data_IF_593566053116
#
_entry.id   IF_593566053116
#
_cell.length_a   1.000
_cell.length_b   1.000
_cell.length_c   1.000
_cell.angle_alpha   90.00
_cell.angle_beta   90.00
_cell.angle_gamma   90.00
#
_symmetry.space_group_name_H-M   'P 1'
#
loop_
_entity.id
_entity.type
_entity.pdbx_description
1 polymer ?
#
# COMPACT_ATOMS: atom_id res chain seq x y z
N UNK A 1 67.87 15.53 18.95
CA UNK A 1 67.22 15.07 19.72
C UNK A 1 67.38 13.84 19.14
N UNK A 2 67.54 12.66 20.84
CA UNK A 2 68.03 11.25 20.49
C UNK A 2 67.22 10.31 19.93
N UNK A 3 67.64 10.43 18.34
CA UNK A 3 66.62 9.67 17.93
C UNK A 3 66.48 7.91 17.98
N UNK A 4 67.33 7.70 18.86
CA UNK A 4 67.37 6.26 19.46
C UNK A 4 66.39 5.84 20.20
N UNK A 5 65.87 7.47 21.26
CA UNK A 5 65.21 7.10 22.60
C UNK A 5 63.44 7.35 21.51
N UNK A 6 63.65 7.96 20.68
CA UNK A 6 62.30 8.35 20.16
C UNK A 6 61.55 6.77 19.21
N UNK A 7 62.80 6.12 18.74
CA UNK A 7 62.72 4.68 18.20
C UNK A 7 62.08 4.01 18.89
N UNK A 8 62.86 3.85 20.19
CA UNK A 8 62.38 2.94 21.37
C UNK A 8 60.90 3.18 22.11
N UNK A 9 60.81 4.44 22.31
CA UNK A 9 58.89 4.30 22.50
C UNK A 9 58.05 4.37 21.80
N UNK A 10 58.67 4.42 20.00
CA UNK A 10 57.75 4.11 19.27
C UNK A 10 56.97 2.77 19.16
N UNK A 11 58.19 2.19 19.30
CA UNK A 11 57.83 0.51 19.47
C UNK A 11 57.29 -0.07 21.02
N UNK A 12 57.30 1.06 21.79
CA UNK A 12 56.56 1.02 23.25
C UNK A 12 55.18 0.91 22.95
N UNK A 13 54.96 2.17 22.33
CA UNK A 13 53.74 2.29 21.60
C UNK A 13 53.20 1.40 20.74
N UNK A 14 53.66 1.13 19.90
CA UNK A 14 53.10 0.21 18.97
C UNK A 14 53.04 -1.16 20.07
N UNK A 15 53.49 -2.05 20.67
CA UNK A 15 53.19 -3.22 21.57
C UNK A 15 52.32 -2.83 22.28
N UNK A 16 52.48 -1.42 22.88
CA UNK A 16 51.10 -1.21 24.02
C UNK A 16 49.86 -1.37 23.20
N UNK A 17 49.42 -0.44 21.87
CA UNK A 17 48.44 -0.68 20.91
C UNK A 17 47.80 -2.06 20.34
N UNK A 18 49.40 -2.82 20.06
CA UNK A 18 48.68 -4.23 19.70
C UNK A 18 48.01 -5.03 21.19
N UNK A 19 48.37 -4.65 22.26
CA UNK A 19 47.99 -5.34 23.43
C UNK A 19 46.59 -4.51 23.94
N UNK A 20 46.86 -3.51 23.71
CA UNK A 20 45.05 -2.88 24.06
C UNK A 20 43.99 -3.34 23.12
N UNK A 21 44.55 -3.66 21.62
CA UNK A 21 43.73 -3.52 20.65
C UNK A 21 43.43 -5.67 20.36
N UNK A 22 44.45 -6.24 20.84
CA UNK A 22 43.91 -7.85 21.33
C UNK A 22 43.12 -8.03 22.53
N UNK A 23 43.30 -7.42 23.70
CA UNK A 23 43.26 -8.15 25.15
C UNK A 23 42.18 -7.28 25.37
N UNK A 24 42.07 -6.09 25.17
CA UNK A 24 40.76 -5.05 25.41
C UNK A 24 39.75 -4.95 24.48
N UNK A 25 40.44 -4.50 22.77
CA UNK A 25 38.99 -4.05 22.39
C UNK A 25 38.40 -5.97 21.84
N UNK A 26 39.48 -6.85 21.37
CA UNK A 26 39.07 -7.96 20.64
C UNK A 26 38.77 -9.05 21.89
N UNK A 27 39.83 -9.20 22.50
CA UNK A 27 39.07 -10.17 23.73
C UNK A 27 37.98 -9.29 24.44
N UNK A 28 37.98 -8.32 24.89
CA UNK A 28 36.29 -7.85 25.62
C UNK A 28 35.22 -8.42 24.69
N UNK A 29 35.18 -8.37 23.57
CA UNK A 29 34.52 -8.54 22.63
C UNK A 29 34.09 -9.87 22.57
N UNK A 30 35.27 -10.48 22.12
CA UNK A 30 34.73 -12.29 22.55
C UNK A 30 34.65 -12.96 23.66
N UNK A 31 34.49 -12.09 24.90
CA UNK A 31 33.93 -12.34 26.35
C UNK A 31 32.82 -12.31 26.39
N UNK A 32 32.39 -10.92 25.90
CA UNK A 32 30.73 -10.22 25.52
C UNK A 32 30.09 -11.40 24.84
N UNK A 33 30.47 -11.54 23.41
CA UNK A 33 30.21 -12.78 22.64
C UNK A 33 29.78 -14.33 22.84
N UNK A 34 30.62 -14.59 23.96
CA UNK A 34 30.67 -15.75 25.03
C UNK A 34 29.88 -15.30 26.00
N UNK A 35 29.53 -14.54 26.42
CA UNK A 35 28.53 -14.34 27.74
C UNK A 35 27.34 -14.77 27.23
N UNK A 36 27.17 -13.52 25.86
CA UNK A 36 25.97 -13.50 25.55
C UNK A 36 25.44 -15.04 24.52
N UNK A 37 25.73 -16.05 23.81
CA UNK A 37 25.95 -17.24 23.89
C UNK A 37 25.72 -17.87 24.94
N UNK A 38 26.24 -17.38 26.00
CA UNK A 38 25.70 -18.33 26.86
C UNK A 38 24.64 -18.16 27.50
N UNK A 39 23.79 -17.29 27.58
CA UNK A 39 22.45 -16.56 28.14
C UNK A 39 21.47 -17.04 26.97
N UNK A 40 22.05 -17.46 25.59
CA UNK A 40 21.12 -17.60 24.55
C UNK A 40 20.18 -18.67 24.84
N UNK A 41 19.01 -19.05 24.71
CA UNK A 41 17.95 -20.24 25.21
C UNK A 41 18.40 -21.12 24.54
N UNK A 42 18.65 -21.16 22.71
CA UNK A 42 19.02 -21.68 21.89
C UNK A 42 20.12 -21.00 20.76
N UNK A 43 21.28 -21.92 20.63
CA UNK A 43 22.35 -21.07 20.21
C UNK A 43 22.29 -21.22 19.13
N UNK A 44 21.83 -20.96 17.85
CA UNK A 44 21.84 -21.28 16.49
C UNK A 44 21.58 -19.83 15.88
N UNK A 45 21.92 -19.84 14.14
CA UNK A 45 21.89 -19.25 13.21
C UNK A 45 20.84 -18.88 12.48
N UNK A 46 19.63 -18.21 11.90
CA UNK A 46 18.88 -17.95 11.38
C UNK A 46 18.59 -18.22 10.39
N UNK A 47 19.92 -18.28 9.12
CA UNK A 47 20.01 -18.51 8.06
C UNK A 47 19.77 -19.96 7.87
N UNK A 48 20.27 -21.04 8.98
CA UNK A 48 20.18 -22.34 8.90
C UNK A 48 18.79 -22.92 9.27
N UNK A 49 18.14 -22.27 9.39
CA UNK A 49 16.40 -22.93 10.04
C UNK A 49 15.87 -22.45 8.60
N UNK A 50 15.51 -24.22 8.29
CA UNK A 50 14.83 -24.57 7.29
C UNK A 50 13.31 -25.18 7.09
N UNK A 51 12.86 -25.20 8.85
CA UNK A 51 11.30 -25.15 9.12
C UNK A 51 11.40 -25.05 10.89
N UNK A 52 10.14 -24.91 10.47
CA UNK A 52 9.36 -24.81 12.33
C UNK A 52 8.32 -26.14 12.55
N UNK A 53 8.03 -26.48 13.17
CA UNK A 53 7.14 -27.18 13.93
C UNK A 53 6.11 -26.40 14.93
N UNK A 54 4.72 -25.87 15.27
CA UNK A 54 3.78 -25.31 16.61
C UNK A 54 2.93 -27.12 17.03
N UNK A 55 3.08 -27.65 17.87
CA UNK A 55 2.53 -28.67 18.56
C UNK A 55 1.80 -28.16 19.57
N UNK A 56 0.66 -28.45 19.44
CA UNK A 56 -0.45 -28.10 20.96
C UNK A 56 -1.61 -29.65 20.82
N UNK A 57 -1.96 -29.40 22.22
CA UNK A 57 -3.39 -30.18 22.25
C UNK A 57 -4.43 -30.57 20.88
N UNK A 58 -3.89 -29.00 20.32
CA UNK A 58 -5.83 -28.84 19.63
C UNK A 58 -4.90 -29.06 17.63
N UNK A 59 -3.87 -28.60 17.80
CA UNK A 59 -3.35 -28.57 16.55
C UNK A 59 -2.00 -28.72 16.43
N UNK A 60 -1.36 -28.95 15.22
CA UNK A 60 0.04 -29.22 14.92
C UNK A 60 0.50 -28.65 13.47
N UNK A 61 1.00 -27.66 13.41
CA UNK A 61 1.31 -26.61 12.48
C UNK A 61 2.64 -27.14 11.98
N UNK A 62 3.15 -27.50 10.55
CA UNK A 62 4.31 -27.27 10.02
C UNK A 62 4.58 -26.45 9.13
N UNK A 63 5.28 -25.69 9.03
CA UNK A 63 6.11 -25.09 8.46
C UNK A 63 7.64 -25.58 7.72
N UNK A 64 7.63 -25.52 5.83
CA UNK A 64 9.03 -25.59 5.69
C UNK A 64 8.95 -24.71 4.59
N UNK A 65 10.83 -23.33 4.24
CA UNK A 65 11.29 -22.89 3.77
C UNK A 65 11.00 -23.53 2.50
N UNK A 66 10.87 -22.93 1.25
CA UNK A 66 11.04 -23.87 0.23
C UNK A 66 11.97 -23.00 -0.54
N UNK A 67 12.88 -24.05 -1.88
CA UNK A 67 13.95 -23.30 -2.42
C UNK A 67 14.15 -22.20 -3.19
N UNK A 68 13.03 -21.59 -3.21
CA UNK A 68 12.88 -20.07 -3.30
C UNK A 68 13.05 -18.93 -1.90
N UNK A 69 13.03 -19.28 -1.16
CA UNK A 69 13.19 -18.81 0.43
C UNK A 69 11.50 -18.22 0.58
N UNK A 70 10.59 -18.72 0.21
CA UNK A 70 9.21 -18.40 0.67
C UNK A 70 8.60 -19.54 1.91
N UNK A 71 8.11 -19.12 2.71
CA UNK A 71 7.36 -20.39 3.72
C UNK A 71 5.88 -20.87 3.15
N UNK A 72 6.27 -22.45 3.45
CA UNK A 72 5.13 -22.69 3.03
C UNK A 72 4.49 -23.66 4.38
N UNK A 73 3.17 -23.63 4.57
CA UNK A 73 2.64 -25.10 5.65
C UNK A 73 2.47 -26.00 4.63
N UNK A 74 2.88 -27.64 5.21
CA UNK A 74 2.75 -28.79 4.76
C UNK A 74 1.56 -29.08 6.24
N UNK A 75 1.36 -29.18 7.25
CA UNK A 75 0.29 -29.78 7.71
C UNK A 75 -0.39 -28.72 8.75
N UNK A 76 -1.33 -28.39 9.14
CA UNK A 76 -2.80 -29.75 8.63
C UNK A 76 -3.10 -29.05 6.74
N UNK A 77 -2.86 -27.96 6.19
CA UNK A 77 -3.43 -27.91 4.71
C UNK A 77 -1.61 -27.92 4.43
N UNK A 78 -2.16 -27.58 2.86
CA UNK A 78 -1.44 -27.11 2.13
C UNK A 78 -1.27 -25.76 1.61
N UNK A 79 -0.11 -24.56 2.24
CA UNK A 79 -0.97 -23.37 1.70
C UNK A 79 0.57 -22.54 2.03
N UNK A 80 0.30 -21.62 1.30
CA UNK A 80 1.48 -20.30 1.44
C UNK A 80 1.65 -19.65 3.21
N UNK A 81 2.56 -19.32 3.70
CA UNK A 81 2.61 -18.63 4.91
C UNK A 81 3.08 -17.67 4.96
N UNK A 82 2.79 -16.80 6.18
CA UNK A 82 3.34 -15.72 6.52
C UNK A 82 4.50 -15.75 6.69
N UNK A 83 4.87 -15.14 5.95
CA UNK A 83 7.02 -14.90 6.32
C UNK A 83 7.11 -13.87 7.04
N UNK A 84 6.57 -12.73 7.32
CA UNK A 84 6.91 -11.66 8.53
C UNK A 84 6.87 -12.63 10.14
N UNK A 85 5.69 -13.50 10.16
CA UNK A 85 5.05 -13.87 10.98
C UNK A 85 5.78 -15.59 11.56
N UNK A 86 6.05 -16.12 10.59
CA UNK A 86 7.21 -16.96 10.99
C UNK A 86 8.60 -16.70 11.16
N UNK A 87 9.00 -15.52 10.54
CA UNK A 87 10.41 -15.13 11.17
C UNK A 87 10.36 -14.67 12.09
N UNK A 88 9.46 -13.82 12.49
CA UNK A 88 9.27 -13.29 13.66
C UNK A 88 9.05 -14.39 14.56
N UNK A 89 8.91 -15.73 14.67
CA UNK A 89 9.16 -16.57 15.88
C UNK A 89 10.41 -17.08 15.65
N UNK A 90 11.36 -17.19 14.39
CA UNK A 90 12.78 -17.70 14.55
C UNK A 90 13.43 -16.23 15.31
N UNK A 91 13.02 -15.20 14.57
CA UNK A 91 13.39 -14.04 15.54
C UNK A 91 13.26 -13.76 17.21
N UNK A 92 12.20 -14.37 17.31
CA UNK A 92 12.28 -14.13 19.55
C UNK A 92 12.93 -15.67 19.58
N UNK A 93 12.86 -16.52 19.12
CA UNK A 93 13.71 -17.82 19.46
C UNK A 93 15.29 -17.52 19.80
N UNK A 94 15.88 -17.03 18.51
CA UNK A 94 17.30 -16.69 18.10
C UNK A 94 17.48 -15.35 19.08
N UNK A 95 16.69 -14.57 19.96
CA UNK A 95 16.99 -13.37 20.59
C UNK A 95 16.37 -13.88 22.33
N UNK A 96 15.79 -15.19 22.56
CA UNK A 96 15.55 -15.15 23.79
C UNK A 96 16.44 -15.83 24.78
N UNK A 97 16.53 -15.42 25.82
CA UNK A 97 17.52 -15.83 26.59
C UNK A 97 16.79 -16.59 27.97
N UNK A 98 17.76 -17.73 28.79
CA UNK A 98 17.72 -17.92 29.52
C UNK A 98 17.75 -16.82 31.31
N UNK A 99 16.40 -16.86 31.22
CA UNK A 99 16.33 -15.78 32.59
C UNK A 99 17.13 -16.34 33.98
N UNK A 100 16.60 -18.32 33.99
CA UNK A 100 16.51 -18.16 35.30
C UNK A 100 16.33 -20.05 35.09
N UNK A 101 17.73 -20.49 35.73
CA UNK A 101 17.60 -22.53 35.69
C UNK A 101 16.42 -22.24 37.08
N UNK A 102 15.69 -23.17 37.07
CA UNK A 102 14.39 -23.24 38.20
C UNK A 102 14.72 -24.81 38.35
N UNK A 103 15.50 -25.70 37.83
CA UNK A 103 15.29 -27.72 38.30
C UNK A 103 16.64 -27.52 37.51
N UNK A 104 17.41 -28.33 37.89
CA UNK A 104 18.45 -28.93 37.26
C UNK A 104 18.13 -30.61 36.83
N UNK A 105 17.11 -30.72 37.26
CA UNK A 105 16.42 -32.22 37.01
C UNK A 105 14.97 -31.90 36.41
N UNK A 106 14.73 -33.47 35.83
CA UNK A 106 13.01 -33.74 35.41
C UNK A 106 12.24 -34.15 36.54
N UNK A 107 12.47 -32.92 37.55
CA UNK A 107 11.66 -32.96 38.49
C UNK A 107 10.61 -32.11 38.37
N UNK A 108 8.80 -32.01 38.75
CA UNK A 108 7.91 -31.45 39.43
C UNK A 108 7.46 -31.07 37.86
N UNK A 109 7.94 -31.25 36.71
CA UNK A 109 7.48 -31.07 35.07
C UNK A 109 6.06 -30.67 35.30
N UNK A 110 5.26 -31.38 35.83
CA UNK A 110 3.56 -31.20 35.90
C UNK A 110 3.41 -30.05 36.45
N UNK A 111 4.10 -29.61 37.28
CA UNK A 111 3.24 -28.06 38.08
C UNK A 111 4.14 -27.09 37.49
N UNK A 112 5.00 -26.98 36.42
CA UNK A 112 5.58 -26.36 35.25
C UNK A 112 4.75 -25.98 34.00
N UNK A 113 3.57 -27.10 33.76
CA UNK A 113 3.13 -27.08 32.70
C UNK A 113 3.96 -27.77 31.58
N UNK A 114 4.82 -28.61 31.96
CA UNK A 114 6.08 -29.34 30.70
C UNK A 114 4.97 -31.05 30.50
N UNK A 115 4.65 -31.35 31.38
CA UNK A 115 4.13 -32.49 31.13
C UNK A 115 2.49 -32.37 31.60
N UNK A 116 1.49 -33.08 30.66
CA UNK A 116 1.91 -32.25 29.26
C UNK A 116 2.20 -30.97 28.91
N UNK A 117 3.00 -30.37 27.96
CA UNK A 117 3.29 -29.19 27.41
C UNK A 117 2.47 -28.54 26.99
N UNK A 118 2.65 -27.23 27.39
CA UNK A 118 1.14 -26.65 26.73
C UNK A 118 1.27 -26.06 25.26
N UNK A 119 2.64 -25.71 24.93
CA UNK A 119 3.25 -26.27 23.98
C UNK A 119 4.60 -26.82 23.22
N UNK A 120 4.93 -27.35 22.31
CA UNK A 120 5.96 -27.30 21.61
C UNK A 120 6.64 -27.03 20.11
N UNK A 121 7.75 -26.50 20.68
CA UNK A 121 8.13 -25.25 19.26
C UNK A 121 9.22 -26.82 18.54
N UNK A 122 9.05 -26.79 17.46
CA UNK A 122 10.36 -27.63 16.33
C UNK A 122 11.08 -26.89 15.54
N UNK A 123 12.71 -26.67 15.77
CA UNK A 123 13.13 -25.93 14.78
C UNK A 123 13.82 -26.95 13.96
N UNK A 124 14.01 -26.94 12.64
CA UNK A 124 14.47 -27.86 11.59
C UNK A 124 15.55 -26.91 11.17
N UNK A 125 16.94 -27.68 10.87
CA UNK A 125 17.67 -26.82 10.40
C UNK A 125 18.48 -27.35 9.01
N UNK A 126 19.40 -26.64 7.93
CA UNK A 126 19.92 -27.23 7.06
C UNK A 126 21.10 -28.49 6.91
N UNK A 127 21.57 -28.46 8.50
CA UNK A 127 22.42 -30.07 8.70
C UNK A 127 21.13 -31.06 8.92
N UNK A 128 19.82 -30.97 9.09
CA UNK A 128 18.43 -32.26 8.99
C UNK A 128 19.11 -32.48 10.35
N UNK A 129 18.90 -31.89 11.57
CA UNK A 129 19.35 -31.78 12.83
C UNK A 129 18.17 -30.74 13.42
N UNK A 130 17.37 -31.20 14.44
CA UNK A 130 16.72 -30.58 15.23
C UNK A 130 16.36 -30.34 16.37
N UNK A 131 15.61 -28.88 16.84
CA UNK A 131 15.79 -28.46 17.96
C UNK A 131 14.50 -28.51 18.40
N UNK A 132 14.22 -29.09 20.05
CA UNK A 132 12.85 -29.19 20.13
C UNK A 132 12.56 -28.62 21.88
N UNK A 133 11.83 -27.26 21.48
CA UNK A 133 11.84 -26.62 22.95
C UNK A 133 10.19 -27.01 23.23
N UNK A 134 10.51 -27.66 24.39
CA UNK A 134 8.41 -27.73 25.18
C UNK A 134 8.46 -26.27 26.08
N UNK A 135 7.32 -25.73 26.10
CA UNK A 135 6.80 -24.38 25.95
C UNK A 135 5.79 -25.09 27.66
N UNK A 136 6.06 -24.20 28.52
CA UNK A 136 4.64 -24.89 29.60
C UNK A 136 3.98 -23.15 29.87
N UNK A 137 3.52 -23.44 31.01
CA UNK A 137 2.98 -22.30 32.07
C UNK A 137 4.02 -21.12 32.00
N UNK A 138 3.13 -19.94 31.98
CA UNK A 138 3.48 -18.56 32.71
C UNK A 138 3.52 -18.49 33.65
N UNK A 139 5.21 -17.48 34.58
CA UNK A 139 5.00 -17.52 35.68
C UNK A 139 3.95 -16.89 36.40
N UNK A 140 3.60 -16.48 37.78
CA UNK A 140 2.50 -15.93 38.24
C UNK A 140 2.69 -13.94 37.61
N UNK A 141 3.63 -13.39 37.61
CA UNK A 141 3.38 -12.54 37.21
C UNK A 141 3.41 -12.36 35.35
N UNK A 142 3.45 -13.87 34.59
CA UNK A 142 3.01 -13.51 33.37
C UNK A 142 3.98 -12.90 32.28
N UNK A 143 5.34 -12.79 32.54
CA UNK A 143 6.61 -12.14 32.37
C UNK A 143 7.36 -12.81 31.72
N UNK A 144 7.49 -14.30 32.15
CA UNK A 144 8.22 -15.27 31.80
C UNK A 144 7.44 -16.81 31.49
N UNK A 145 7.79 -17.70 31.29
CA UNK A 145 7.61 -19.13 30.84
C UNK A 145 8.79 -20.11 31.11
N UNK A 146 8.06 -20.76 31.94
CA UNK A 146 8.44 -22.37 31.77
C UNK A 146 8.99 -23.32 30.75
N UNK A 147 9.63 -23.03 30.32
CA UNK A 147 10.42 -24.27 29.34
C UNK A 147 11.42 -25.34 29.63
N UNK A 148 11.48 -26.15 28.50
CA UNK A 148 12.60 -27.23 28.54
C UNK A 148 13.37 -27.49 27.11
N UNK A 149 14.78 -27.44 27.46
CA UNK A 149 15.03 -27.87 25.71
C UNK A 149 14.90 -29.68 25.61
N UNK A 150 14.45 -30.65 24.78
CA UNK A 150 13.93 -31.65 24.96
C UNK A 150 15.56 -32.82 25.19
N UNK A 151 16.64 -32.30 24.34
CA UNK A 151 17.86 -32.98 25.11
C UNK A 151 17.94 -32.43 26.39
N UNK A 152 17.82 -31.42 26.85
CA UNK A 152 18.38 -31.14 28.57
C UNK A 152 17.51 -31.69 29.24
N UNK A 153 18.15 -31.94 30.69
CA UNK A 153 17.39 -32.11 32.16
C UNK A 153 16.65 -30.91 33.15
N UNK A 154 17.14 -30.06 32.28
CA UNK A 154 17.08 -28.35 32.70
C UNK A 154 15.70 -27.76 32.50
N UNK A 155 14.92 -27.18 33.98
CA UNK A 155 13.48 -26.45 33.69
C UNK A 155 13.96 -24.48 33.50
N UNK A 156 13.78 -24.18 32.71
CA UNK A 156 14.25 -22.64 32.83
C UNK A 156 13.05 -21.59 32.87
N UNK A 157 13.36 -20.43 33.15
CA UNK A 157 12.63 -19.39 32.52
C UNK A 157 13.08 -18.86 31.47
N UNK A 158 12.35 -18.53 30.74
CA UNK A 158 12.38 -17.31 29.56
C UNK A 158 11.04 -16.56 29.05
N UNK A 159 11.32 -15.25 28.33
CA UNK A 159 10.40 -14.18 28.39
C UNK A 159 9.30 -14.68 27.32
N UNK A 160 8.08 -14.34 28.07
CA UNK A 160 6.59 -14.76 27.94
C UNK A 160 6.35 -14.84 26.15
N UNK A 161 7.15 -14.24 25.49
CA UNK A 161 7.07 -13.68 23.85
C UNK A 161 7.55 -15.51 23.17
N UNK A 162 8.22 -15.86 23.96
CA UNK A 162 8.24 -17.54 23.30
C UNK A 162 7.13 -18.39 23.73
N UNK A 163 6.28 -17.98 24.84
CA UNK A 163 5.02 -18.87 24.80
C UNK A 163 3.91 -18.33 23.65
N UNK A 164 4.09 -16.99 23.48
CA UNK A 164 3.35 -16.65 22.85
C UNK A 164 3.43 -16.98 21.57
N UNK A 165 4.48 -17.11 20.82
CA UNK A 165 5.44 -17.31 19.50
C UNK A 165 5.07 -18.90 19.52
N UNK A 166 4.90 -19.69 20.59
CA UNK A 166 4.88 -21.36 20.39
C UNK A 166 3.68 -21.64 20.06
N UNK A 167 2.48 -20.70 20.55
CA UNK A 167 0.49 -20.72 20.49
C UNK A 167 0.23 -19.79 19.64
N UNK A 168 1.04 -19.76 18.53
CA UNK A 168 0.30 -19.45 17.06
C UNK A 168 -0.35 -20.50 16.44
N UNK A 169 -1.70 -20.47 15.88
CA UNK A 169 -2.38 -20.84 14.78
C UNK A 169 -2.26 -20.99 14.04
N UNK A 170 -2.65 -21.99 13.11
CA UNK A 170 -2.53 -21.89 12.13
C UNK A 170 -3.04 -20.74 10.76
N UNK A 171 -4.24 -20.21 11.58
CA UNK A 171 -4.42 -18.50 11.06
C UNK A 171 -3.56 -17.67 10.80
N UNK A 172 -2.95 -17.61 11.54
CA UNK A 172 -1.84 -16.32 12.38
C UNK A 172 -0.73 -16.71 11.45
N UNK A 173 -0.33 -17.99 11.14
CA UNK A 173 1.25 -18.37 9.74
C UNK A 173 0.42 -18.25 8.79
N UNK A 174 -0.40 -18.31 8.27
CA UNK A 174 -0.87 -18.53 7.02
C UNK A 174 -1.38 -17.16 6.46
N UNK A 175 -0.85 -17.07 4.57
CA UNK A 175 -0.75 -15.80 3.90
C UNK A 175 -2.08 -15.56 3.64
N UNK A 176 -2.18 -14.47 4.50
CA UNK A 176 -4.12 -13.86 4.39
C UNK A 176 -4.16 -13.11 3.56
N UNK A 177 -3.37 -12.66 2.77
CA UNK A 177 -3.75 -12.08 0.80
C UNK A 177 -4.37 -12.45 0.42
N UNK A 178 -5.71 -11.91 -0.10
CA UNK A 178 -6.90 -12.20 -0.54
C UNK A 178 -6.68 -12.33 -2.23
N UNK A 179 -5.70 -11.64 -2.33
CA UNK A 179 -4.93 -11.89 -3.82
C UNK A 179 -3.52 -11.67 -4.01
N UNK A 180 -2.45 -12.06 -4.07
CA UNK A 180 -0.69 -11.71 -4.07
C UNK A 180 -0.50 -11.07 -5.40
N UNK A 181 -0.06 -9.87 -5.48
CA UNK A 181 0.28 -9.08 -6.93
C UNK A 181 1.09 -8.26 -6.64
N UNK A 182 2.08 -7.33 -7.14
CA UNK A 182 2.57 -5.74 -7.30
C UNK A 182 1.92 -4.73 -7.92
N UNK A 183 1.63 -3.72 -7.20
CA UNK A 183 0.67 -2.73 -8.11
C UNK A 183 1.31 -2.19 -9.70
N UNK A 184 2.74 -1.76 -8.71
CA UNK A 184 3.67 -1.55 -9.76
C UNK A 184 3.59 -2.50 -11.20
N UNK A 185 3.63 -3.50 -10.96
CA UNK A 185 3.36 -4.55 -12.01
C UNK A 185 2.07 -4.30 -12.80
N UNK A 186 0.70 -4.06 -12.26
CA UNK A 186 -0.55 -4.20 -13.08
C UNK A 186 -0.60 -3.06 -14.13
N UNK A 187 -0.76 -3.73 -15.52
CA UNK A 187 -0.69 -2.96 -16.25
C UNK A 187 -2.86 -2.81 -16.68
N UNK A 188 -3.36 -3.68 -16.20
CA UNK A 188 -4.55 -4.02 -16.84
C UNK A 188 -5.64 -4.58 -15.76
N UNK A 189 -6.52 -3.65 -16.00
CA UNK A 189 -7.58 -4.54 -14.50
C UNK A 189 -9.06 -3.94 -15.25
N UNK A 190 -9.46 -5.26 -14.77
CA UNK A 190 -10.79 -5.65 -15.38
C UNK A 190 -11.72 -5.74 -14.24
N UNK A 191 -12.47 -5.30 -13.82
CA UNK A 191 -13.76 -5.33 -12.87
C UNK A 191 -15.17 -5.11 -13.43
N UNK A 192 -15.66 -6.78 -13.11
CA UNK A 192 -16.97 -7.60 -13.15
C UNK A 192 -17.74 -7.11 -11.93
N UNK A 193 -19.05 -6.70 -12.41
CA UNK A 193 -20.16 -6.38 -11.54
C UNK A 193 -21.59 -6.82 -11.91
N UNK A 194 -22.06 -8.12 -11.75
CA UNK A 194 -23.09 -8.41 -12.18
C UNK A 194 -22.78 -8.40 -13.94
N UNK A 195 -23.86 -7.76 -14.63
CA UNK A 195 -23.68 -7.67 -15.99
C UNK A 195 -22.70 -6.40 -16.04
N UNK A 196 -22.15 -5.83 -15.96
CA UNK A 196 -21.48 -4.52 -16.43
C UNK A 196 -20.04 -5.40 -15.88
N UNK A 197 -19.13 -4.79 -16.71
CA UNK A 197 -17.90 -4.86 -17.12
C UNK A 197 -17.04 -3.28 -17.42
N UNK A 198 -15.73 -3.22 -16.85
CA UNK A 198 -15.21 -1.99 -16.78
C UNK A 198 -13.75 -2.32 -17.26
N UNK A 199 -12.85 -2.64 -18.59
CA UNK A 199 -11.49 -2.62 -18.40
C UNK A 199 -10.77 -1.24 -18.47
N UNK A 200 -9.57 -1.27 -17.91
CA UNK A 200 -8.94 0.15 -17.81
C UNK A 200 -7.34 -0.75 -18.28
N UNK A 201 -6.80 0.01 -18.83
CA UNK A 201 -5.25 -0.24 -19.30
C UNK A 201 -4.13 0.56 -19.23
N UNK A 202 -3.17 0.34 -18.76
CA UNK A 202 -2.30 1.41 -19.07
C UNK A 202 -1.34 2.03 -20.22
N UNK A 203 -1.34 2.73 -20.66
CA UNK A 203 -1.09 2.82 -22.33
C UNK A 203 -0.22 4.17 -22.35
N UNK A 204 1.05 4.01 -22.62
CA UNK A 204 2.34 4.66 -22.58
C UNK A 204 2.39 5.85 -20.43
N UNK A 205 2.22 4.56 -19.55
CA UNK A 205 2.01 5.23 -18.39
C UNK A 205 0.76 6.04 -18.16
N UNK A 206 0.19 5.87 -18.83
CA UNK A 206 -1.35 6.54 -18.90
C UNK A 206 -2.60 5.89 -18.50
N UNK A 207 -3.46 5.69 -17.41
CA UNK A 207 -4.69 4.80 -17.44
C UNK A 207 -5.66 5.25 -18.48
N UNK A 208 -6.36 4.52 -19.18
CA UNK A 208 -6.97 4.38 -20.12
C UNK A 208 -8.38 3.02 -19.95
N UNK A 209 -9.57 4.06 -19.76
CA UNK A 209 -11.04 3.26 -19.71
C UNK A 209 -10.78 2.89 -21.18
N UNK A 210 -11.01 1.45 -21.19
CA UNK A 210 -11.16 0.88 -22.81
C UNK A 210 -12.45 0.10 -23.10
N UNK A 211 -13.25 0.07 -22.05
CA UNK A 211 -14.75 -0.26 -21.99
C UNK A 211 -15.71 0.33 -20.82
N UNK A 212 -16.66 0.24 -20.66
CA UNK A 212 -17.38 0.58 -22.57
C UNK A 212 -17.16 1.62 -23.34
N UNK A 213 -16.51 2.55 -22.88
CA UNK A 213 -15.63 3.63 -23.98
C UNK A 213 -14.49 3.72 -23.87
N UNK A 214 -13.84 4.21 -24.94
CA UNK A 214 -12.79 4.50 -24.81
C UNK A 214 -11.79 5.82 -24.30
N UNK A 215 -11.60 6.34 -22.98
CA UNK A 215 -11.35 7.67 -22.90
C UNK A 215 -10.39 7.29 -21.78
N UNK A 216 -9.96 8.72 -21.19
CA UNK A 216 -8.65 8.96 -20.15
C UNK A 216 -9.48 8.13 -18.95
N UNK A 217 -8.96 7.08 -18.19
CA UNK A 217 -9.61 6.86 -16.42
C UNK A 217 -8.75 8.11 -15.34
N UNK A 218 -9.34 8.00 -14.34
CA UNK A 218 -8.73 8.58 -13.37
C UNK A 218 -8.71 7.51 -12.26
N UNK A 219 -6.91 7.94 -12.58
CA UNK A 219 -5.86 7.18 -12.26
C UNK A 219 -5.83 7.01 -10.68
N UNK A 220 -6.51 7.92 -9.82
CA UNK A 220 -6.33 8.17 -8.42
C UNK A 220 -7.87 6.84 -7.96
N UNK A 221 -8.72 6.92 -8.62
CA UNK A 221 -9.77 5.83 -8.55
C UNK A 221 -8.90 4.76 -8.68
N UNK A 222 -8.44 4.31 -10.10
CA UNK A 222 -7.69 3.00 -10.08
C UNK A 222 -6.60 2.46 -9.18
N UNK A 223 -6.19 3.68 -8.44
CA UNK A 223 -4.99 3.47 -7.48
C UNK A 223 -5.92 2.96 -6.07
N UNK A 224 -6.70 3.91 -5.58
CA UNK A 224 -7.75 3.27 -4.68
C UNK A 224 -8.30 2.24 -4.62
N UNK A 225 -8.89 1.43 -5.47
CA UNK A 225 -9.05 0.27 -5.81
C UNK A 225 -8.13 -0.43 -5.77
N UNK A 226 -6.95 -0.79 -6.36
CA UNK A 226 -5.39 -1.56 -6.36
C UNK A 226 -5.13 -1.34 -5.36
N UNK A 227 -5.37 -0.29 -4.25
CA UNK A 227 -4.51 -0.34 -2.73
C UNK A 227 -5.92 -1.34 -2.26
N UNK A 228 -6.98 -0.94 -2.22
CA UNK A 228 -7.36 -1.57 -1.36
C UNK A 228 -7.92 -3.03 -1.45
N UNK A 229 -7.31 -3.75 -2.24
CA UNK A 229 -7.61 -4.91 -3.12
C UNK A 229 -6.55 -5.79 -2.17
N UNK A 230 -5.05 -5.24 -2.96
CA UNK A 230 -3.88 -5.42 -2.31
C UNK A 230 -3.39 -5.21 -0.30
N UNK A 231 -3.97 -4.36 -0.30
CA UNK A 231 -4.06 -4.12 1.50
C UNK A 231 -5.05 -4.97 2.44
N UNK A 232 -6.00 -5.69 1.24
CA UNK A 232 -6.92 -6.50 2.13
C UNK A 232 -6.20 -7.29 2.45
N UNK A 233 -7.16 -8.14 3.46
CA UNK A 233 -6.69 -9.78 4.11
C UNK A 233 -8.29 -10.27 4.48
N UNK A 234 -7.79 -11.74 4.28
CA UNK A 234 -8.79 -12.93 4.70
C UNK A 234 -9.21 -12.68 5.89
N UNK A 235 -10.47 -12.60 5.98
CA UNK A 235 -10.84 -12.86 7.88
C UNK A 235 -10.61 -14.40 8.40
N UNK A 236 -11.22 -15.23 7.41
CA UNK A 236 -11.61 -16.57 7.86
C UNK A 236 -11.55 -17.27 6.38
N UNK A 237 -10.83 -18.85 7.01
CA UNK A 237 -10.69 -19.38 5.57
C UNK A 237 -12.15 -20.60 5.88
N UNK A 238 -13.22 -20.73 5.03
CA UNK A 238 -14.13 -21.35 5.19
C UNK A 238 -14.70 -22.87 4.63
N UNK A 239 -13.62 -22.77 3.88
CA UNK A 239 -13.70 -24.06 2.84
C UNK A 239 -12.22 -24.34 2.16
N UNK A 240 -11.70 -25.68 2.82
CA UNK A 240 -10.23 -25.83 1.86
C UNK A 240 -10.72 -26.08 0.32
N UNK A 241 -11.17 -27.14 0.44
CA UNK A 241 -11.60 -27.82 -1.03
C UNK A 241 -12.72 -27.81 -1.05
N UNK A 242 -13.50 -26.61 -1.52
CA UNK A 242 -15.26 -26.60 -2.29
C UNK A 242 -15.72 -27.56 -3.29
N UNK A 243 -16.29 -28.10 -3.24
CA UNK A 243 -16.61 -28.90 -3.99
C UNK A 243 -17.81 -28.47 -4.92
N UNK A 244 -18.74 -27.55 -4.21
CA UNK A 244 -20.03 -26.75 -5.18
C UNK A 244 -19.12 -25.64 -4.63
N UNK A 245 -18.89 -24.52 -5.93
CA UNK A 245 -19.14 -23.19 -5.79
C UNK A 245 -20.37 -22.19 -5.63
N UNK A 246 -21.22 -23.23 -6.17
CA UNK A 246 -22.60 -21.76 -6.06
C UNK A 246 -23.14 -21.58 -4.90
N UNK A 247 -23.17 -22.81 -4.20
CA UNK A 247 -23.46 -22.35 -2.46
C UNK A 247 -22.84 -21.14 -1.66
N UNK A 248 -21.42 -20.75 -2.02
CA UNK A 248 -20.87 -19.60 -2.15
C UNK A 248 -21.19 -18.24 -2.74
N UNK A 249 -21.84 -18.56 -3.98
CA UNK A 249 -22.20 -17.66 -5.06
C UNK A 249 -21.10 -17.19 -5.74
N UNK A 250 -20.11 -18.28 -6.05
CA UNK A 250 -18.65 -17.96 -6.79
C UNK A 250 -18.93 -18.52 -8.51
N UNK A 251 -19.73 -19.45 -8.45
CA UNK A 251 -20.31 -19.89 -9.68
C UNK A 251 -21.40 -19.48 -10.16
N UNK A 252 -22.05 -18.43 -10.69
CA UNK A 252 -21.24 -17.36 -10.78
C UNK A 252 -20.98 -16.34 -9.97
N UNK A 253 -19.81 -15.50 -10.17
CA UNK A 253 -19.45 -14.54 -8.81
C UNK A 253 -19.93 -13.29 -8.84
N UNK A 254 -20.50 -12.85 -7.89
CA UNK A 254 -21.08 -11.23 -7.35
C UNK A 254 -20.22 -10.62 -8.08
N UNK A 255 -19.30 -10.48 -8.13
CA UNK A 255 -17.78 -9.52 -8.17
C UNK A 255 -16.98 -10.49 -9.35
N UNK A 256 -15.88 -10.21 -10.18
CA UNK A 256 -14.76 -10.72 -10.12
C UNK A 256 -13.68 -9.34 -11.26
N UNK A 257 -12.39 -9.59 -10.48
CA UNK A 257 -11.98 -8.95 -10.51
C UNK A 257 -10.59 -9.68 -11.44
N UNK A 258 -10.14 -9.17 -12.84
CA UNK A 258 -8.83 -9.57 -13.13
C UNK A 258 -7.74 -8.71 -13.47
N UNK A 259 -6.54 -9.25 -12.67
CA UNK A 259 -5.15 -8.45 -13.08
C UNK A 259 -4.26 -8.23 -13.95
N UNK A 260 -3.83 -8.28 -14.80
CA UNK A 260 -2.88 -8.25 -15.98
C UNK A 260 -1.85 -7.89 -14.89
N UNK A 261 -0.75 -8.62 -15.40
CA UNK A 261 0.30 -8.28 -14.34
C UNK A 261 1.94 -8.13 -15.61
N UNK A 262 2.53 -6.63 -15.97
CA UNK A 262 3.88 -7.05 -16.52
C UNK A 262 5.35 -7.78 -16.03
N UNK A 263 5.89 -8.20 -16.48
CA UNK A 263 6.23 -7.93 -18.04
C UNK A 263 5.44 -9.23 -19.27
N UNK A 264 5.09 -10.64 -18.35
CA UNK A 264 4.67 -10.76 -19.20
C UNK A 264 3.46 -11.17 -19.58
N UNK A 265 2.21 -9.87 -19.03
CA UNK A 265 0.51 -10.54 -19.27
C UNK A 265 0.22 -11.24 -18.07
N UNK A 266 0.91 -11.73 -17.54
CA UNK A 266 0.30 -12.95 -16.21
C UNK A 266 -1.16 -12.40 -15.61
N UNK A 267 -2.48 -13.27 -15.92
CA UNK A 267 -4.09 -12.96 -15.25
C UNK A 267 -3.73 -13.53 -14.15
N UNK A 268 -4.43 -13.02 -12.94
CA UNK A 268 -4.50 -12.93 -11.44
C UNK A 268 -6.06 -12.67 -11.57
N UNK A 269 -7.04 -13.70 -11.07
CA UNK A 269 -7.99 -13.23 -10.86
C UNK A 269 -9.09 -13.66 -9.59
N UNK A 270 -9.79 -12.53 -8.81
CA UNK A 270 -10.09 -12.88 -7.73
C UNK A 270 -11.91 -12.94 -7.71
N UNK A 271 -12.40 -14.05 -7.51
CA UNK A 271 -13.93 -14.06 -7.51
C UNK A 271 -14.11 -14.04 -5.83
N UNK A 272 -15.68 -13.14 -5.93
CA UNK A 272 -16.17 -12.56 -4.67
C UNK A 272 -17.93 -12.80 -5.18
N UNK A 273 -17.91 -13.70 -3.96
CA UNK A 273 -19.68 -14.37 -4.50
C UNK A 273 -20.48 -13.43 -3.42
N UNK A 274 -21.50 -14.36 -2.72
CA UNK A 274 -22.45 -14.00 -1.46
C UNK A 274 -21.91 -13.40 -0.76
N UNK A 275 -23.17 -12.31 0.20
CA UNK A 275 -22.69 -12.35 1.54
C UNK A 275 -22.77 -13.29 2.14
N UNK A 276 -21.85 -13.07 3.47
CA UNK A 276 -22.30 -14.28 4.43
C UNK A 276 -22.81 -13.14 5.27
N UNK A 277 -22.93 -12.22 5.81
CA UNK A 277 -23.64 -11.21 6.75
C UNK A 277 -23.36 -9.60 6.13
N UNK A 278 -23.56 -8.98 6.79
CA UNK A 278 -23.66 -7.16 6.93
C UNK A 278 -22.12 -6.88 6.47
N UNK A 279 -20.95 -7.38 7.14
CA UNK A 279 -19.70 -7.01 6.72
C UNK A 279 -18.64 -7.88 6.03
N UNK A 280 -19.27 -9.35 5.90
CA UNK A 280 -18.52 -9.90 4.86
C UNK A 280 -19.17 -10.50 3.68
N UNK A 281 -18.65 -10.97 2.38
CA UNK A 281 -18.70 -11.97 1.22
C UNK A 281 -17.53 -12.84 1.35
N UNK A 282 -18.26 -14.39 0.98
CA UNK A 282 -17.39 -15.34 0.81
C UNK A 282 -16.31 -14.98 -0.52
N UNK A 283 -15.37 -15.11 -0.65
CA UNK A 283 -14.18 -15.06 -1.75
C UNK A 283 -13.45 -16.45 -2.32
N UNK A 284 -12.66 -16.52 -3.35
CA UNK A 284 -11.66 -17.13 -3.90
C UNK A 284 -10.89 -16.57 -5.11
N UNK A 285 -9.75 -16.87 -4.31
CA UNK A 285 -8.66 -16.11 -5.54
C UNK A 285 -8.34 -17.86 -6.46
N UNK A 286 -8.39 -17.74 -7.80
CA UNK A 286 -8.84 -18.24 -8.98
C UNK A 286 -7.21 -19.46 -8.74
N UNK A 287 -6.29 -18.94 -8.35
CA UNK A 287 -4.99 -19.91 -8.12
C UNK A 287 -5.36 -20.69 -6.72
N UNK A 288 -6.03 -20.47 -5.78
CA UNK A 288 -6.11 -21.44 -5.08
C UNK A 288 -7.57 -21.78 -4.61
N UNK A 289 -7.22 -23.03 -3.80
CA UNK A 289 -8.33 -23.68 -3.61
C UNK A 289 -9.16 -23.52 -2.26
N UNK A 290 -9.27 -22.45 -1.67
CA UNK A 290 -10.02 -22.44 -0.37
C UNK A 290 -10.58 -20.88 -0.97
N UNK A 291 -11.84 -21.38 -0.39
CA UNK A 291 -13.05 -20.28 -0.16
C UNK A 291 -12.90 -19.37 1.25
N UNK A 292 -13.15 -18.23 1.08
CA UNK A 292 -12.40 -17.32 2.37
C UNK A 292 -13.52 -16.32 2.55
N UNK A 293 -13.42 -15.23 3.48
CA UNK A 293 -14.61 -14.64 4.00
C UNK A 293 -13.23 -12.92 3.73
N UNK A 294 -14.09 -12.10 2.81
CA UNK A 294 -13.54 -10.95 2.70
C UNK A 294 -14.51 -9.51 3.19
N UNK A 295 -13.98 -8.48 3.89
CA UNK A 295 -14.73 -7.43 4.24
C UNK A 295 -15.64 -6.49 3.23
N UNK A 296 -16.44 -6.18 3.46
CA UNK A 296 -17.66 -5.46 2.36
C UNK A 296 -16.84 -4.41 1.81
N UNK A 297 -15.65 -3.42 2.37
CA UNK A 297 -14.97 -2.87 2.00
C UNK A 297 -14.12 -2.92 0.36
N UNK A 298 -13.99 -4.10 0.26
CA UNK A 298 -13.41 -4.54 -1.07
C UNK A 298 -14.56 -4.61 -1.76
N UNK A 299 -15.95 -5.37 -2.07
CA UNK A 299 -17.12 -4.64 -2.73
C UNK A 299 -17.40 -3.49 -2.89
N UNK A 300 -17.05 -2.52 -1.85
CA UNK A 300 -17.67 -0.94 -2.06
C UNK A 300 -16.64 -0.16 -3.22
N UNK A 301 -15.61 -0.89 -3.23
CA UNK A 301 -14.37 -0.30 -4.33
C UNK A 301 -14.97 -1.05 -5.36
N UNK A 302 -15.47 -1.63 -5.72
CA UNK A 302 -15.96 -2.57 -7.11
C UNK A 302 -17.03 -1.95 -7.75
N UNK A 303 -18.16 -1.50 -7.14
CA UNK A 303 -19.06 -0.40 -7.51
C UNK A 303 -18.96 0.59 -8.02
N UNK A 304 -18.25 0.63 -9.44
CA UNK A 304 -17.57 1.46 -10.52
C UNK A 304 -19.12 2.23 -11.45
N UNK A 305 -18.96 3.14 -11.88
CA UNK A 305 -19.57 3.59 -13.03
C UNK A 305 -18.98 4.39 -14.07
N UNK A 306 -19.27 4.42 -15.17
CA UNK A 306 -18.20 4.89 -16.22
C UNK A 306 -17.73 6.45 -15.88
N UNK A 307 -18.58 7.27 -14.76
CA UNK A 307 -18.23 8.43 -14.72
C UNK A 307 -17.18 8.49 -13.38
N UNK A 308 -17.30 7.34 -12.39
CA UNK A 308 -16.24 7.15 -11.36
C UNK A 308 -15.01 7.00 -12.21
N UNK A 309 -14.67 6.42 -13.23
CA UNK A 309 -13.61 5.68 -13.33
C UNK A 309 -12.67 6.42 -14.52
N UNK A 310 -13.81 7.20 -15.25
CA UNK A 310 -13.25 8.41 -16.34
C UNK A 310 -12.22 9.61 -15.84
N UNK A 311 -11.25 9.61 -16.30
CA UNK A 311 -10.70 11.09 -15.95
C UNK A 311 -11.67 12.47 -15.86
N UNK A 312 -12.07 13.08 -14.97
CA UNK A 312 -12.45 14.43 -14.64
C UNK A 312 -12.48 15.54 -14.51
N UNK A 313 -10.65 15.90 -14.89
CA UNK A 313 -10.27 16.86 -15.58
C UNK A 313 -10.75 17.31 -16.75
N UNK A 314 -10.98 18.33 -16.61
CA UNK A 314 -11.56 19.37 -17.54
C UNK A 314 -10.79 20.33 -18.91
N UNK A 315 -9.62 20.87 -17.85
CA UNK A 315 -8.16 20.88 -18.66
C UNK A 315 -7.41 21.21 -18.20
N UNK A 316 -5.99 20.81 -18.03
CA UNK A 316 -4.89 20.92 -17.78
C UNK A 316 -3.35 21.14 -18.35
N UNK A 317 -2.72 22.06 -17.61
CA UNK A 317 -1.60 22.70 -18.12
C UNK A 317 -0.31 22.55 -17.05
N UNK A 318 0.48 22.99 -17.70
CA UNK A 318 1.97 23.33 -16.91
C UNK A 318 1.26 25.18 -16.46
N UNK A 319 1.47 25.03 -15.08
CA UNK A 319 1.48 26.49 -14.32
C UNK A 319 2.77 27.18 -14.59
N UNK A 320 3.75 26.74 -14.89
CA UNK A 320 5.03 27.23 -14.74
C UNK A 320 5.21 28.15 -16.07
N UNK A 321 4.62 27.41 -17.13
CA UNK A 321 4.74 27.71 -18.18
C UNK A 321 3.93 29.33 -19.02
N UNK A 322 2.88 29.40 -17.51
CA UNK A 322 1.99 30.44 -18.12
C UNK A 322 2.44 31.82 -18.26
N UNK A 323 1.97 32.53 -19.27
CA UNK A 323 2.72 33.93 -19.17
C UNK A 323 1.51 34.79 -19.17
N UNK A 324 0.60 34.47 -19.87
CA UNK A 324 -1.04 35.61 -19.67
C UNK A 324 -2.25 34.59 -19.45
N UNK A 325 -3.47 35.05 -19.28
CA UNK A 325 -3.98 34.70 -18.65
C UNK A 325 -5.36 35.46 -18.80
N UNK A 326 -7.00 35.23 -19.74
CA UNK A 326 -7.74 36.31 -20.34
C UNK A 326 -8.62 35.96 -19.53
N UNK A 327 -9.87 37.06 -19.37
CA UNK A 327 -11.22 36.84 -18.76
C UNK A 327 -11.80 37.38 -20.17
N UNK A 328 -12.61 36.93 -20.87
CA UNK A 328 -13.60 37.54 -22.11
C UNK A 328 -14.79 37.01 -21.92
N UNK A 329 -15.67 38.55 -21.19
CA UNK A 329 -16.94 38.16 -21.10
C UNK A 329 -17.91 38.78 -22.28
N UNK A 330 -18.90 39.26 -21.96
CA UNK A 330 -20.03 39.58 -23.65
C UNK A 330 -19.67 40.81 -23.99
N UNK A 331 -19.24 41.88 -23.14
CA UNK A 331 -18.90 43.19 -22.95
C UNK A 331 -17.83 43.84 -22.58
N UNK A 332 -17.02 42.87 -22.25
CA UNK A 332 -15.69 43.25 -21.56
C UNK A 332 -14.68 42.46 -21.34
N UNK A 333 -13.18 42.49 -21.43
CA UNK A 333 -12.28 41.49 -21.42
C UNK A 333 -11.39 42.21 -20.15
N UNK A 334 -10.59 40.79 -19.47
CA UNK A 334 -9.52 41.30 -18.42
C UNK A 334 -8.52 40.56 -18.94
N UNK A 335 -7.37 41.14 -18.80
CA UNK A 335 -6.21 40.86 -19.70
C UNK A 335 -5.27 40.87 -18.33
N UNK A 336 -4.70 39.68 -17.64
CA UNK A 336 -3.26 39.54 -16.82
C UNK A 336 -2.07 39.16 -17.80
N UNK A 337 -1.17 39.34 -17.56
CA UNK A 337 0.38 39.01 -17.88
C UNK A 337 1.34 39.04 -17.65
N UNK A 338 2.45 38.45 -17.50
CA UNK A 338 3.62 38.49 -16.17
C UNK A 338 4.36 39.28 -17.08
N UNK A 339 4.98 40.69 -16.49
CA UNK A 339 6.44 41.42 -17.20
C UNK A 339 8.06 40.36 -17.16
N UNK A 340 9.27 41.08 -17.40
CA UNK A 340 10.14 40.27 -17.56
C UNK A 340 10.78 39.83 -16.07
N UNK A 341 10.08 40.31 -14.88
CA UNK A 341 10.35 39.73 -13.63
C UNK A 341 9.87 38.45 -13.11
N UNK A 342 8.34 38.64 -14.18
CA UNK A 342 7.72 37.17 -14.13
C UNK A 342 6.46 37.72 -12.85
N UNK A 343 5.96 38.38 -12.58
CA UNK A 343 5.21 39.01 -11.77
C UNK A 343 4.18 39.94 -12.67
N UNK A 344 2.84 39.19 -12.10
CA UNK A 344 1.57 39.78 -13.09
C UNK A 344 0.94 41.04 -12.95
N UNK A 345 0.54 41.61 -14.13
CA UNK A 345 0.23 42.71 -14.15
C UNK A 345 -1.13 42.63 -14.95
N UNK A 346 -1.88 43.47 -14.70
CA UNK A 346 -3.35 43.77 -15.13
C UNK A 346 -2.88 44.65 -16.50
N UNK A 347 -3.35 44.24 -17.77
CA UNK A 347 -3.33 44.99 -19.02
C UNK A 347 -4.27 45.53 -19.22
N UNK A 348 -5.24 44.84 -19.18
CA UNK A 348 -6.46 45.56 -19.55
C UNK A 348 -7.79 45.01 -18.53
N UNK A 349 -8.88 45.92 -18.25
CA UNK A 349 -9.18 46.88 -19.29
C UNK A 349 -8.55 47.94 -18.76
N UNK A 350 -7.90 47.98 -17.12
CA UNK A 350 -7.17 49.36 -16.37
C UNK A 350 -5.48 48.71 -16.38
N UNK A 351 -4.62 49.37 -16.75
CA UNK A 351 -2.80 49.29 -16.84
C UNK A 351 -3.03 49.45 -15.07
N UNK A 352 -2.37 48.09 -14.51
CA UNK A 352 -2.28 47.64 -12.84
C UNK A 352 -0.58 47.43 -12.92
N UNK A 353 -0.11 48.00 -11.92
CA UNK A 353 1.61 47.50 -12.40
C UNK A 353 1.44 45.86 -11.43
N UNK A 354 2.44 45.28 -11.11
CA UNK A 354 2.84 44.36 -10.00
C UNK A 354 2.29 44.79 -8.56
N UNK A 355 2.86 45.66 -8.23
CA UNK A 355 3.04 46.59 -6.96
C UNK A 355 1.58 47.07 -6.72
N UNK A 356 0.51 46.90 -7.45
CA UNK A 356 -1.13 47.11 -7.82
C UNK A 356 -1.52 45.72 -7.83
N UNK A 357 -1.35 44.89 -8.57
CA UNK A 357 -1.87 43.57 -8.96
C UNK A 357 -2.09 42.41 -7.68
N UNK A 358 -2.88 41.89 -7.21
CA UNK A 358 -2.87 41.12 -6.58
C UNK A 358 -2.26 39.29 -7.18
N UNK A 359 -1.78 39.64 -7.21
CA UNK A 359 -0.35 37.98 -7.30
C UNK A 359 -0.86 37.03 -6.81
N UNK A 360 -1.96 36.52 -5.87
CA UNK A 360 -1.89 35.37 -5.30
C UNK A 360 -2.75 35.32 -6.20
N UNK A 361 -4.29 36.53 -5.84
CA UNK A 361 -5.28 35.98 -6.73
C UNK A 361 -5.35 35.27 -8.10
N UNK A 362 -4.50 35.42 -9.00
CA UNK A 362 -4.31 35.13 -10.22
C UNK A 362 -3.46 33.77 -10.00
N UNK A 363 -2.70 33.62 -9.35
CA UNK A 363 -2.23 32.24 -9.24
C UNK A 363 -3.32 31.07 -8.70
N UNK A 364 -3.62 31.74 -7.43
CA UNK A 364 -5.10 30.75 -7.21
C UNK A 364 -6.25 30.24 -8.38
N UNK A 365 -6.38 30.96 -8.95
CA UNK A 365 -7.35 31.22 -9.99
C UNK A 365 -6.87 30.25 -11.21
N UNK A 366 -5.48 30.11 -11.51
CA UNK A 366 -4.99 29.36 -12.47
C UNK A 366 -4.78 28.02 -11.44
N UNK A 367 -4.56 27.75 -10.25
CA UNK A 367 -4.78 26.46 -9.48
C UNK A 367 -6.29 25.95 -9.37
N UNK A 368 -7.00 27.11 -9.36
CA UNK A 368 -8.71 26.37 -8.92
C UNK A 368 -9.28 25.68 -10.53
N UNK A 369 -8.83 26.32 -11.75
CA UNK A 369 -9.23 26.10 -13.45
C UNK A 369 -8.80 24.78 -13.32
N UNK A 370 -7.60 24.01 -12.95
CA UNK A 370 -6.98 22.61 -13.16
C UNK A 370 -7.43 21.74 -11.94
N UNK A 371 -8.31 22.44 -11.01
CA UNK A 371 -9.44 21.71 -9.57
C UNK A 371 -10.60 21.29 -10.22
N UNK A 372 -10.91 22.14 -11.39
CA UNK A 372 -12.64 22.13 -11.75
C UNK A 372 -12.69 20.81 -12.23
N UNK A 373 -13.77 19.83 -12.18
CA UNK A 373 -13.90 18.61 -12.05
C UNK A 373 -15.49 18.49 -12.64
N UNK A 374 -15.75 18.08 -14.20
CA UNK A 374 -16.86 17.26 -14.50
C UNK A 374 -18.01 16.60 -13.73
N UNK A 375 -19.00 17.37 -12.99
CA UNK A 375 -20.07 16.31 -12.87
C UNK A 375 -21.06 15.25 -13.42
N UNK A 376 -20.71 16.30 -14.60
CA UNK A 376 -21.27 15.55 -15.60
C UNK A 376 -20.98 15.63 -17.18
N UNK A 377 -21.18 14.49 -18.00
CA UNK A 377 -20.16 14.77 -19.21
C UNK A 377 -22.05 14.40 -19.83
N UNK A 378 -22.12 15.83 -20.60
CA UNK A 378 -23.74 16.08 -20.86
C UNK A 378 -23.66 15.51 -22.06
N UNK A 379 -22.72 15.46 -23.16
CA UNK A 379 -22.76 15.57 -24.63
C UNK A 379 -21.04 14.96 -25.10
N UNK A 380 -20.85 13.47 -25.84
CA UNK A 380 -19.81 13.20 -26.05
C UNK A 380 -19.63 12.15 -27.44
N UNK A 381 -19.52 12.49 -28.28
CA UNK A 381 -19.37 13.85 -29.13
C UNK A 381 -20.18 14.91 -29.27
N UNK A 382 -20.15 16.12 -28.80
CA UNK A 382 -21.24 17.04 -28.34
C UNK A 382 -21.54 17.69 -30.06
N UNK A 383 -23.16 17.35 -30.53
CA UNK A 383 -23.15 17.53 -32.66
C UNK A 383 -23.19 18.96 -32.42
N UNK A 384 -24.05 19.89 -30.93
CA UNK A 384 -23.68 21.21 -31.67
C UNK A 384 -23.49 22.05 -29.74
N UNK A 385 -23.08 23.46 -29.76
CA UNK A 385 -22.72 23.88 -28.80
C UNK A 385 -23.93 25.14 -28.34
N UNK A 386 -24.74 25.32 -29.59
CA UNK A 386 -25.64 26.21 -29.23
C UNK A 386 -26.97 26.07 -27.90
N UNK A 387 -27.33 24.32 -28.07
CA UNK A 387 -28.25 24.17 -26.67
C UNK A 387 -27.93 24.60 -25.54
N UNK A 388 -26.33 24.87 -25.26
CA UNK A 388 -25.85 24.68 -24.23
C UNK A 388 -24.78 26.06 -23.77
N UNK A 389 -25.31 26.95 -25.13
CA UNK A 389 -24.80 28.11 -24.74
C UNK A 389 -23.54 28.80 -25.03
N UNK A 390 -22.50 27.65 -25.67
CA UNK A 390 -21.36 27.24 -25.79
C UNK A 390 -20.87 27.77 -27.00
N UNK A 391 -21.76 27.99 -28.07
CA UNK A 391 -21.56 29.01 -29.28
C UNK A 391 -21.43 30.19 -28.78
N UNK A 392 -22.17 31.01 -28.10
CA UNK A 392 -21.89 32.91 -26.92
C UNK A 392 -21.74 32.12 -26.05
N UNK A 393 -20.21 31.66 -25.38
CA UNK A 393 -20.14 31.67 -24.04
C UNK A 393 -20.51 32.84 -23.26
N UNK A 394 -21.28 33.05 -21.96
CA UNK A 394 -21.36 33.97 -21.15
C UNK A 394 -19.76 34.27 -20.24
N UNK A 395 -19.00 33.53 -20.20
CA UNK A 395 -17.35 33.98 -20.35
C UNK A 395 -16.20 32.36 -20.76
N UNK A 396 -15.51 33.17 -21.45
CA UNK A 396 -14.07 32.08 -21.81
C UNK A 396 -12.91 32.84 -21.05
N UNK A 397 -12.01 31.65 -20.69
CA UNK A 397 -11.20 31.65 -19.96
C UNK A 397 -9.62 31.08 -21.27
N UNK A 398 -9.10 32.31 -21.85
CA UNK A 398 -7.84 31.93 -22.26
C UNK A 398 -6.54 31.83 -21.47
N UNK A 399 -5.66 30.44 -22.11
CA UNK A 399 -4.05 30.70 -20.76
C UNK A 399 -3.57 30.77 -21.41
N UNK A 400 -2.43 31.19 -22.19
CA UNK A 400 -1.42 31.35 -22.57
C UNK A 400 0.44 31.79 -22.14
N UNK A 401 0.97 30.52 -22.92
CA UNK A 401 2.50 30.87 -22.67
C UNK A 401 3.09 32.02 -23.32
N UNK A 402 4.57 32.09 -23.02
CA UNK A 402 5.29 33.58 -23.37
C UNK A 402 5.34 33.53 -24.64
N UNK A 403 5.04 33.20 -25.69
CA UNK A 403 5.05 32.97 -27.08
C UNK A 403 3.79 32.74 -27.95
N UNK A 404 2.68 33.63 -26.51
CA UNK A 404 1.30 33.89 -27.11
C UNK A 404 0.64 32.10 -27.22
N UNK A 405 1.33 30.93 -27.60
CA UNK A 405 0.44 29.55 -27.49
C UNK A 405 -0.46 29.20 -26.46
N UNK A 406 -1.64 28.95 -27.43
CA UNK A 406 -2.63 28.47 -26.06
C UNK A 406 -2.50 27.31 -25.69
N UNK A 407 -2.26 27.47 -23.83
CA UNK A 407 -2.40 26.57 -23.19
C UNK A 407 -3.64 25.41 -22.78
N UNK A 408 -4.55 26.42 -22.62
CA UNK A 408 -6.14 26.06 -22.17
C UNK A 408 -6.39 26.75 -22.25
N UNK A 409 -7.96 26.60 -22.74
CA UNK A 409 -9.53 27.42 -22.79
C UNK A 409 -10.31 26.89 -22.04
N UNK A 410 -11.42 27.54 -21.10
CA UNK A 410 -12.42 27.09 -20.51
C UNK A 410 -13.60 28.33 -21.36
N UNK A 411 -14.38 27.58 -22.00
CA UNK A 411 -15.58 28.02 -22.52
C UNK A 411 -17.15 28.05 -21.26
N UNK A 412 -17.84 28.85 -20.74
CA UNK A 412 -18.92 28.70 -19.89
C UNK A 412 -19.94 29.15 -20.55
N UNK A 413 -21.10 28.27 -20.20
CA UNK A 413 -21.83 28.65 -21.46
C UNK A 413 -23.25 29.42 -20.06
N UNK A 414 -24.38 28.36 -20.47
CA UNK A 414 -25.57 28.95 -19.95
C UNK A 414 -25.44 27.43 -18.57
N UNK A 415 -26.23 28.39 -17.44
CA UNK A 415 -27.26 27.39 -16.19
C UNK A 415 -27.86 26.22 -16.86
N UNK A 416 -27.27 25.11 -16.01
CA UNK A 416 -27.72 23.79 -15.87
C UNK A 416 -28.19 23.70 -14.44
N UNK A 417 -29.59 22.80 -14.43
CA UNK A 417 -30.53 22.59 -13.24
C UNK A 417 -30.03 23.37 -12.17
N UNK A 418 -29.64 24.65 -11.70
CA UNK A 418 -29.83 25.94 -11.06
C UNK A 418 -28.20 25.69 -10.09
N UNK A 419 -27.68 24.71 -10.49
CA UNK A 419 -26.64 24.49 -9.46
C UNK A 419 -25.56 24.26 -10.31
N UNK A 420 -25.62 24.34 -11.59
CA UNK A 420 -24.07 23.96 -12.56
C UNK A 420 -24.06 24.89 -13.58
N UNK A 421 -23.20 24.73 -14.92
CA UNK A 421 -22.63 25.65 -15.98
C UNK A 421 -22.68 24.38 -16.85
N UNK A 422 -22.92 24.28 -17.93
CA UNK A 422 -22.38 23.72 -19.36
C UNK A 422 -21.26 24.61 -19.40
N UNK A 423 -19.95 23.48 -19.44
CA UNK A 423 -18.22 23.89 -19.91
C UNK A 423 -18.18 22.81 -21.10
N UNK A 424 -17.10 23.76 -22.05
CA UNK A 424 -16.10 22.54 -23.00
C UNK A 424 -15.01 23.34 -23.07
N UNK A 425 -14.17 22.28 -23.61
CA UNK A 425 -12.75 23.21 -23.02
C UNK A 425 -12.42 23.49 -25.19
N UNK A 426 -10.38 23.73 -25.24
CA UNK A 426 -10.82 24.21 -26.31
C UNK A 426 -10.46 23.13 -27.74
N UNK A 427 -11.60 21.43 -26.84
CA UNK A 427 -11.40 20.46 -28.26
C UNK A 427 -12.88 21.03 -28.35
N UNK A 428 -14.03 21.48 -27.97
CA UNK A 428 -14.88 21.38 -28.31
C UNK A 428 -15.62 20.38 -28.36
N UNK A 429 -15.51 19.27 -28.38
CA UNK A 429 -16.05 18.46 -28.34
C UNK A 429 -16.39 17.52 -27.50
N UNK A 430 -16.90 17.61 -26.38
CA UNK A 430 -17.45 17.01 -25.14
C UNK A 430 -17.49 18.64 -24.14
N UNK A 431 -19.46 18.24 -24.18
CA UNK A 431 -19.84 19.14 -22.74
C UNK A 431 -19.77 18.59 -21.57
N UNK A 432 -19.44 19.53 -20.67
CA UNK A 432 -19.55 19.21 -19.34
C UNK A 432 -20.56 19.83 -18.59
N UNK A 433 -21.28 19.41 -17.35
CA UNK A 433 -21.58 20.20 -16.58
C UNK A 433 -20.72 20.25 -14.90
N UNK A 434 -20.71 21.52 -15.01
CA UNK A 434 -19.85 21.73 -13.82
C UNK A 434 -20.34 22.45 -12.70
N UNK A 435 -20.01 22.38 -11.39
CA UNK A 435 -20.88 23.11 -10.03
C UNK A 435 -20.68 24.32 -10.36
N UNK A 436 -21.40 25.25 -10.12
CA UNK A 436 -21.58 26.60 -10.04
C UNK A 436 -20.51 27.42 -8.68
N UNK A 437 -20.34 26.54 -7.68
CA UNK A 437 -19.11 27.03 -6.89
C UNK A 437 -17.81 27.06 -7.64
N UNK A 438 -17.45 26.30 -8.39
CA UNK A 438 -15.92 26.23 -9.36
C UNK A 438 -16.16 27.31 -10.14
N UNK A 439 -16.86 27.63 -10.66
CA UNK A 439 -17.08 28.63 -11.66
C UNK A 439 -17.08 30.14 -11.32
N UNK A 440 -17.87 29.82 -10.05
CA UNK A 440 -17.80 31.20 -9.19
C UNK A 440 -16.00 31.95 -8.85
N UNK A 441 -15.21 30.59 -8.55
CA UNK A 441 -13.88 31.11 -8.23
C UNK A 441 -13.39 31.31 -8.90
N UNK A 442 -13.12 31.31 -10.25
CA UNK A 442 -12.42 31.60 -11.57
C UNK A 442 -13.53 32.72 -12.27
N UNK A 443 -14.20 32.91 -11.92
CA UNK A 443 -14.85 34.15 -12.71
C UNK A 443 -14.68 35.29 -12.00
N UNK A 444 -13.61 36.24 -12.52
CA UNK A 444 -13.27 37.40 -11.79
C UNK A 444 -13.60 38.74 -12.30
N UNK A 445 -14.03 39.52 -11.21
CA UNK A 445 -13.95 41.57 -11.87
C UNK A 445 -12.24 41.64 -11.78
N UNK A 446 -12.26 42.66 -12.18
CA UNK A 446 -10.80 44.12 -12.70
C UNK A 446 -10.93 44.27 -11.33
N UNK A 447 -12.15 44.79 -10.30
CA UNK A 447 -11.35 44.95 -9.01
C UNK A 447 -11.27 43.92 -7.80
N UNK A 448 -11.36 42.46 -8.27
CA UNK A 448 -10.90 41.37 -7.94
C UNK A 448 -9.15 41.59 -7.72
N UNK A 449 -8.98 41.82 -8.53
CA UNK A 449 -7.53 41.73 -8.73
C UNK A 449 -6.52 42.70 -8.88
N UNK A 450 -6.84 43.89 -8.57
CA UNK A 450 -6.70 45.24 -7.78
C UNK A 450 -6.16 45.44 -6.70
N UNK A 451 -4.98 45.73 -6.28
CA UNK A 451 -4.87 46.05 -4.02
C UNK A 451 -6.44 46.83 -3.83
#
# INVERSE_FOLDING_TARGET
>A
MKSRNTLLLFIIVVVLGAYLYFYEYKGAKQREEEKTRAEMLIDFKKEDVTGIALISSHETIECHRDSSGEWKIVKPVQADGDKGTIEGIINTLHSARRERIIAETDSNLTDYGLKPPEATLILSFKSGKADTLLVGNKNPTKTFAFVKLAHSPKVLLTSSSVYYSARKKLFDLRDKHIIKFSKKDVNKLVIHTGKKSFAVEKIEGIWTLKSPIETRADADTINKILNRINSSRVKEFVEEHPEDLTQYGLAPPAYAIDLYLAPNNAKKTLFIGKKKDDKYYYARDESRSPVFLVSKQVTNVLKQSVYNLRDKQIVNYDKYKVNRIEWVYSDSSIVCAKDTSGSWNVVEPVTATASQTKQWKINNVLSDITRIRAKEFVAEPAKSLNPYGLAKPQLIIRILDKDSKQLAELLIGKEYKKEMFYVTNQDKKIVFAVKRDDIKKVKLQVKDLIK
#
